data_IF_488638737626
#
_entry.id   IF_488638737626
#
_cell.length_a   1.000
_cell.length_b   1.000
_cell.length_c   1.000
_cell.angle_alpha   90.00
_cell.angle_beta   90.00
_cell.angle_gamma   90.00
#
_symmetry.space_group_name_H-M   'P 1'
#
loop_
_entity.id
_entity.type
_entity.pdbx_description
1 polymer ?
#
# COMPACT_ATOMS: atom_id res chain seq x y z
N UNK A 1 40.35 -6.30 1.55
CA UNK A 1 40.57 -5.29 0.92
C UNK A 1 39.37 -4.80 -0.23
N UNK A 2 38.67 -5.70 -0.64
CA UNK A 2 37.29 -5.47 -1.57
C UNK A 2 36.61 -4.97 -0.97
N UNK A 3 36.15 -5.73 0.35
CA UNK A 3 34.92 -5.46 1.23
C UNK A 3 34.58 -4.29 1.50
N UNK A 4 36.34 -3.24 1.93
CA UNK A 4 35.60 -2.10 2.77
C UNK A 4 36.14 -0.92 1.56
N UNK A 5 36.45 -1.02 0.42
CA UNK A 5 36.31 -0.23 -0.62
C UNK A 5 34.36 -0.15 -1.20
N UNK A 6 34.33 -1.48 -1.08
CA UNK A 6 31.95 -1.63 -1.65
C UNK A 6 31.57 -1.15 -0.48
N UNK A 7 31.96 -1.16 0.78
CA UNK A 7 31.10 -0.51 1.79
C UNK A 7 31.37 0.60 2.08
N UNK A 8 32.35 1.59 1.92
CA UNK A 8 33.22 2.76 1.80
C UNK A 8 32.12 3.84 0.43
N UNK A 9 32.27 2.65 -0.79
CA UNK A 9 31.15 2.96 -1.94
C UNK A 9 30.15 3.57 -1.78
N UNK A 10 29.38 2.40 -1.54
CA UNK A 10 28.02 2.84 -0.72
C UNK A 10 27.67 3.30 0.20
N UNK A 11 28.57 3.82 1.10
CA UNK A 11 28.26 4.70 1.98
C UNK A 11 28.07 6.29 1.44
N UNK A 12 29.16 6.36 0.43
CA UNK A 12 29.70 7.71 -0.46
C UNK A 12 28.31 7.76 -0.88
N UNK A 13 28.02 6.70 -1.70
CA UNK A 13 26.54 6.80 -2.60
C UNK A 13 25.29 7.31 -1.83
N UNK A 14 25.34 6.59 -0.44
CA UNK A 14 24.07 6.98 0.41
C UNK A 14 24.26 8.23 1.00
N UNK A 15 25.05 8.93 1.58
CA UNK A 15 25.28 10.56 1.85
C UNK A 15 25.47 11.39 0.41
N UNK A 16 25.44 10.85 -0.28
CA UNK A 16 25.43 12.04 -1.50
C UNK A 16 23.70 11.91 -2.09
N UNK A 17 23.28 10.89 -2.32
CA UNK A 17 21.50 10.18 -2.26
C UNK A 17 20.71 11.37 -1.09
N UNK A 18 21.50 11.15 0.52
CA UNK A 18 20.69 11.92 1.61
C UNK A 18 20.84 13.24 1.29
N UNK A 19 22.70 13.87 0.80
CA UNK A 19 22.81 15.04 0.79
C UNK A 19 21.35 15.82 -0.59
N UNK A 20 21.64 15.19 -1.55
CA UNK A 20 20.63 15.63 -2.47
C UNK A 20 19.19 15.33 -2.28
N UNK A 21 18.26 14.62 -0.86
CA UNK A 21 17.25 14.52 -0.84
C UNK A 21 16.94 15.75 0.52
N UNK A 22 18.05 16.06 0.97
CA UNK A 22 18.13 16.93 2.03
C UNK A 22 17.56 18.48 1.08
N UNK A 23 18.34 18.52 -0.05
CA UNK A 23 18.58 19.65 -0.55
C UNK A 23 17.34 19.90 -1.45
N UNK A 24 16.81 18.88 -2.09
CA UNK A 24 14.99 18.65 -2.33
C UNK A 24 14.47 19.39 -1.24
N UNK A 25 14.66 18.99 -0.01
CA UNK A 25 13.50 19.54 1.22
C UNK A 25 13.63 20.92 1.19
N UNK A 26 14.81 21.54 0.97
CA UNK A 26 15.09 23.03 1.23
C UNK A 26 14.10 24.25 0.01
N UNK A 27 14.31 23.94 -1.17
CA UNK A 27 13.95 24.34 -2.29
C UNK A 27 12.53 23.28 -3.27
N UNK A 28 11.93 23.57 -3.08
CA UNK A 28 10.90 22.62 -3.86
C UNK A 28 10.78 23.03 -4.86
N UNK A 29 11.29 24.61 -5.09
CA UNK A 29 10.70 24.89 -6.66
C UNK A 29 12.38 24.97 -7.67
N UNK A 30 13.29 24.59 -7.18
CA UNK A 30 14.43 24.01 -8.07
C UNK A 30 14.50 22.60 -8.10
N UNK A 31 13.89 21.70 -8.01
CA UNK A 31 14.00 20.44 -7.97
C UNK A 31 13.62 19.71 -9.39
N UNK A 32 14.14 19.47 -9.84
CA UNK A 32 13.92 18.99 -11.23
C UNK A 32 13.47 17.11 -10.75
N UNK A 33 12.29 17.21 -11.30
CA UNK A 33 11.35 15.79 -11.18
C UNK A 33 12.15 14.36 -11.96
N UNK A 34 12.70 14.98 -13.05
CA UNK A 34 12.98 13.82 -13.17
C UNK A 34 14.75 13.60 -12.37
N UNK A 35 15.19 14.23 -12.06
CA UNK A 35 16.58 14.11 -11.03
C UNK A 35 15.83 13.40 -9.94
N UNK A 36 14.63 13.97 -8.99
CA UNK A 36 14.43 13.03 -7.99
C UNK A 36 14.79 11.74 -8.27
N UNK A 37 13.26 11.06 -9.07
CA UNK A 37 13.09 10.21 -9.87
C UNK A 37 14.36 8.88 -10.03
N UNK A 38 14.88 9.68 -10.79
CA UNK A 38 16.48 9.14 -10.76
C UNK A 38 17.15 8.96 -10.23
N UNK A 39 17.12 10.07 -9.06
CA UNK A 39 17.72 9.39 -7.66
C UNK A 39 17.42 8.65 -6.68
N UNK A 40 15.96 8.50 -7.17
CA UNK A 40 15.34 7.16 -6.24
C UNK A 40 15.10 5.74 -7.06
N UNK A 41 15.49 5.86 -8.08
CA UNK A 41 15.77 4.78 -8.91
C UNK A 41 16.54 4.46 -10.13
N UNK A 42 17.76 5.36 -9.91
CA UNK A 42 18.86 4.20 -10.55
C UNK A 42 19.78 3.85 -9.68
N UNK A 43 20.08 2.12 -9.89
CA UNK A 43 20.79 1.63 -10.84
C UNK A 43 20.39 0.20 -11.41
N UNK A 44 18.34 -0.04 -11.85
CA UNK A 44 18.57 -1.09 -11.64
C UNK A 44 17.61 -1.15 -13.26
N UNK A 45 18.51 -1.82 -13.74
CA UNK A 45 17.45 -2.24 -15.68
C UNK A 45 16.58 -2.70 -15.52
N UNK A 46 15.47 -2.50 -16.89
CA UNK A 46 14.01 -2.69 -16.91
C UNK A 46 13.62 -3.84 -16.32
N UNK A 47 15.04 -4.80 -16.55
CA UNK A 47 14.75 -6.25 -16.38
C UNK A 47 14.87 -6.30 -15.01
N UNK A 48 15.22 -5.61 -14.15
CA UNK A 48 15.57 -5.89 -12.38
C UNK A 48 14.39 -5.26 -11.28
N UNK A 49 13.62 -4.30 -12.35
CA UNK A 49 12.61 -3.48 -12.32
C UNK A 49 11.58 -4.66 -12.15
N UNK A 50 11.10 -5.25 -12.46
CA UNK A 50 10.39 -5.95 -13.10
C UNK A 50 9.81 -7.56 -12.96
N UNK A 51 9.88 -7.97 -11.77
CA UNK A 51 9.98 -9.65 -10.97
C UNK A 51 9.22 -9.74 -11.63
N UNK A 52 8.98 -10.85 -11.98
CA UNK A 52 8.24 -11.89 -12.88
C UNK A 52 7.35 -12.69 -11.62
N UNK A 53 5.90 -12.67 -12.01
CA UNK A 53 4.83 -12.70 -11.80
C UNK A 53 4.93 -13.92 -10.33
N UNK A 54 5.85 -15.16 -11.16
CA UNK A 54 6.15 -16.55 -10.60
C UNK A 54 7.29 -16.30 -9.21
N UNK A 55 8.21 -15.57 -9.57
CA UNK A 55 9.24 -14.91 -8.24
C UNK A 55 8.58 -14.42 -7.17
N UNK A 56 7.40 -13.38 -7.56
CA UNK A 56 6.96 -12.76 -6.60
C UNK A 56 6.22 -13.37 -5.89
N UNK A 57 5.11 -14.11 -6.05
CA UNK A 57 4.70 -15.71 -5.42
C UNK A 57 5.78 -16.03 -5.07
N UNK A 58 6.16 -17.12 -5.36
CA UNK A 58 7.48 -17.41 -4.77
C UNK A 58 7.63 -17.11 -3.17
N UNK A 59 8.58 -15.91 -3.37
CA UNK A 59 9.00 -14.78 -2.71
C UNK A 59 8.27 -14.84 -1.20
N UNK A 60 7.07 -14.38 -1.78
CA UNK A 60 5.46 -14.02 -1.05
C UNK A 60 5.13 -15.45 -0.72
N UNK A 61 4.83 -16.50 -0.71
CA UNK A 61 4.86 -17.85 -0.04
C UNK A 61 6.02 -18.10 0.78
N UNK A 62 6.75 -17.66 0.34
CA UNK A 62 8.01 -18.11 1.87
C UNK A 62 8.24 -17.21 3.26
N UNK A 63 8.07 -15.77 2.29
CA UNK A 63 8.07 -14.68 3.45
C UNK A 63 6.44 -15.22 4.42
N UNK A 64 5.19 -15.24 3.71
CA UNK A 64 3.91 -16.06 4.49
C UNK A 64 3.98 -17.62 5.43
N UNK A 65 4.75 -18.27 4.99
CA UNK A 65 5.22 -19.33 5.56
C UNK A 65 5.71 -18.86 6.91
N UNK A 66 7.08 -18.24 6.59
CA UNK A 66 7.72 -18.07 7.89
C UNK A 66 6.71 -17.17 8.81
N UNK A 67 5.58 -15.92 8.66
CA UNK A 67 4.86 -15.69 9.21
C UNK A 67 3.78 -16.79 9.73
N UNK A 68 3.62 -17.83 9.46
CA UNK A 68 2.52 -18.74 9.99
C UNK A 68 2.96 -19.44 10.75
N UNK A 69 4.14 -19.93 10.75
CA UNK A 69 5.31 -20.53 11.80
C UNK A 69 5.40 -19.88 12.62
N UNK A 70 5.69 -18.29 12.50
CA UNK A 70 6.57 -17.66 13.62
C UNK A 70 5.78 -16.86 14.34
N UNK A 71 4.38 -16.21 14.27
CA UNK A 71 3.68 -15.64 14.71
C UNK A 71 2.68 -16.58 15.36
N UNK A 72 3.20 -16.00 17.00
CA UNK A 72 2.20 -17.06 17.71
C UNK A 72 1.37 -15.77 18.52
N UNK A 73 0.48 -15.77 19.42
CA UNK A 73 -0.40 -15.16 20.59
C UNK A 73 -0.86 -15.75 21.32
N UNK A 74 -0.55 -15.51 23.05
CA UNK A 74 -1.04 -16.12 23.83
C UNK A 74 -2.37 -16.01 24.48
N UNK A 75 -3.26 -16.75 24.63
CA UNK A 75 -4.74 -16.99 24.75
C UNK A 75 -4.94 -17.20 26.38
N UNK A 76 -5.50 -16.59 27.30
CA UNK A 76 -5.69 -16.67 28.28
C UNK A 76 -7.12 -17.84 28.71
N UNK A 77 -6.52 -19.30 29.33
CA UNK A 77 -7.56 -20.28 29.16
C UNK A 77 -8.41 -19.95 29.99
N UNK A 78 -9.86 -19.88 29.31
CA UNK A 78 -11.11 -19.75 29.72
C UNK A 78 -11.40 -21.40 30.31
N UNK A 79 -11.25 -21.41 31.58
CA UNK A 79 -12.07 -22.83 31.75
C UNK A 79 -13.41 -23.36 31.72
N UNK A 80 -13.17 -24.55 30.78
CA UNK A 80 -14.55 -25.26 30.46
C UNK A 80 -15.64 -25.13 31.84
N UNK A 81 -15.47 -25.15 32.87
CA UNK A 81 -16.57 -25.35 33.07
C UNK A 81 -17.00 -23.81 33.85
N UNK A 82 -16.72 -22.92 33.03
CA UNK A 82 -17.49 -21.20 33.68
C UNK A 82 -17.15 -20.75 35.02
N UNK A 83 -16.08 -21.61 35.78
CA UNK A 83 -15.81 -21.13 36.88
C UNK A 83 -14.49 -20.32 37.12
N UNK A 84 -14.42 -19.32 37.48
CA UNK A 84 -12.82 -18.56 37.63
C UNK A 84 -11.70 -19.67 38.15
N UNK A 85 -10.85 -19.82 38.06
CA UNK A 85 -9.48 -20.52 38.77
C UNK A 85 -9.55 -20.47 40.07
N UNK A 86 -10.26 -21.10 41.15
CA UNK A 86 -10.22 -20.78 42.69
C UNK A 86 -9.11 -20.55 43.62
N UNK A 87 -7.42 -20.64 42.33
CA UNK A 87 -5.95 -20.63 43.12
C UNK A 87 -5.35 -20.52 42.16
N UNK A 88 -4.94 -19.38 41.20
CA UNK A 88 -3.51 -19.67 40.44
C UNK A 88 -3.50 -18.62 39.66
N UNK A 89 -2.07 -18.40 38.91
CA UNK A 89 -2.19 -17.47 37.50
C UNK A 89 -3.07 -18.32 36.53
N UNK A 90 -3.59 -17.07 35.77
CA UNK A 90 -4.39 -17.71 34.86
C UNK A 90 -3.35 -18.50 33.47
N UNK A 91 -4.01 -19.54 33.16
CA UNK A 91 -2.98 -20.54 32.36
C UNK A 91 -3.20 -19.84 30.96
N UNK A 92 -2.31 -19.56 30.65
CA UNK A 92 -1.54 -18.83 28.94
C UNK A 92 -1.73 -20.01 28.34
N UNK A 93 -1.98 -20.23 27.15
CA UNK A 93 -1.95 -20.88 26.44
C UNK A 93 -1.22 -20.44 24.84
N UNK A 94 -0.50 -20.76 24.26
CA UNK A 94 0.52 -20.14 23.16
C UNK A 94 -0.42 -20.92 21.69
N UNK A 95 -1.27 -20.02 20.72
CA UNK A 95 -1.58 -20.72 19.83
C UNK A 95 -1.56 -19.76 18.85
N UNK A 96 -1.09 -20.61 17.01
CA UNK A 96 -1.04 -19.61 16.18
C UNK A 96 -1.59 -18.81 15.76
N UNK A 97 -0.75 -17.16 15.47
CA UNK A 97 -1.58 -16.19 15.03
C UNK A 97 -2.71 -15.98 13.65
N UNK A 98 -2.20 -16.58 12.99
CA UNK A 98 -2.57 -16.50 11.64
C UNK A 98 -2.77 -18.41 11.00
N UNK A 99 -3.64 -19.13 10.41
CA UNK A 99 -3.90 -19.76 10.11
C UNK A 99 -4.41 -20.11 8.16
N UNK A 100 -3.85 -21.19 7.68
CA UNK A 100 -4.17 -21.09 6.22
C UNK A 100 -5.18 -22.39 6.36
N UNK A 101 -6.39 -21.59 5.57
CA UNK A 101 -7.91 -22.31 5.74
C UNK A 101 -8.28 -22.39 4.10
N UNK A 102 -8.59 -23.86 4.00
CA UNK A 102 -9.30 -24.12 2.50
C UNK A 102 -11.04 -23.64 2.59
N UNK A 103 -11.17 -22.72 1.74
CA UNK A 103 -12.35 -22.19 1.67
C UNK A 103 -13.22 -22.03 0.43
N UNK A 104 -14.42 -22.61 0.04
CA UNK A 104 -15.22 -22.74 -1.05
C UNK A 104 -16.54 -21.27 -1.32
N UNK A 105 -15.87 -20.99 -2.89
CA UNK A 105 -16.78 -19.87 -3.51
C UNK A 105 -18.60 -20.48 -2.84
N UNK A 106 -19.23 -19.88 -2.12
CA UNK A 106 -21.15 -20.22 -2.19
C UNK A 106 -21.51 -19.38 -2.87
N UNK A 107 -21.82 -20.10 -4.38
CA UNK A 107 -22.64 -19.77 -5.51
C UNK A 107 -24.08 -18.35 -5.08
N UNK A 108 -24.59 -18.76 -4.03
CA UNK A 108 -25.67 -18.49 -3.49
C UNK A 108 -25.15 -16.55 -3.31
N UNK A 109 -23.86 -16.33 -2.44
CA UNK A 109 -23.46 -15.32 -2.28
C UNK A 109 -22.92 -14.34 -2.82
N UNK A 110 -22.40 -14.42 -4.28
CA UNK A 110 -22.30 -13.46 -5.21
C UNK A 110 -23.64 -12.45 -5.57
N UNK A 111 -23.47 -10.97 -4.99
CA UNK A 111 -24.16 -10.45 -5.74
C UNK A 111 -24.59 -10.02 -7.16
N UNK A 112 -24.12 -10.53 -8.13
CA UNK A 112 -23.85 -9.99 -9.39
C UNK A 112 -24.23 -10.99 -10.60
N UNK A 113 -24.85 -12.52 -9.92
CA UNK A 113 -25.42 -13.05 -11.01
C UNK A 113 -27.04 -12.75 -10.66
N UNK A 114 -27.41 -11.41 -11.25
CA UNK A 114 -28.82 -11.67 -11.38
C UNK A 114 -29.46 -10.33 -12.38
N UNK A 115 -28.75 -11.11 -13.47
CA UNK A 115 -29.71 -11.04 -14.51
C UNK A 115 -30.26 -12.23 -15.74
N UNK A 116 -31.26 -12.92 -15.26
CA UNK A 116 -31.86 -14.10 -15.94
C UNK A 116 -31.29 -15.28 -16.54
N UNK A 117 -30.33 -16.07 -16.06
CA UNK A 117 -29.75 -17.33 -16.19
C UNK A 117 -29.23 -17.45 -14.56
N UNK A 118 -29.56 -19.11 -14.67
CA UNK A 118 -29.34 -20.01 -13.81
C UNK A 118 -28.55 -19.78 -12.40
N UNK A 119 -28.51 -19.88 -10.98
CA UNK A 119 -27.85 -19.84 -10.14
C UNK A 119 -26.87 -20.97 -9.77
N UNK A 120 -26.18 -20.97 -10.88
CA UNK A 120 -25.35 -22.45 -10.96
C UNK A 120 -24.05 -21.77 -11.25
N UNK A 121 -23.09 -21.18 -10.88
CA UNK A 121 -22.16 -20.90 -11.07
C UNK A 121 -21.13 -21.97 -10.73
N UNK A 122 -20.31 -22.62 -10.83
CA UNK A 122 -19.04 -23.64 -10.37
C UNK A 122 -18.34 -23.03 -8.96
N UNK A 123 -18.82 -23.92 -8.12
CA UNK A 123 -17.89 -23.83 -7.08
C UNK A 123 -16.39 -24.06 -7.18
N UNK A 124 -15.63 -22.77 -6.50
CA UNK A 124 -14.33 -22.36 -6.98
C UNK A 124 -13.89 -23.19 -5.30
N UNK A 125 -12.32 -23.75 -4.98
CA UNK A 125 -12.08 -23.74 -4.15
C UNK A 125 -10.73 -22.75 -3.77
N UNK A 126 -10.54 -22.11 -2.86
CA UNK A 126 -9.64 -20.66 -2.74
C UNK A 126 -8.77 -21.06 -1.28
N UNK A 127 -7.74 -20.68 -1.26
CA UNK A 127 -7.36 -20.85 0.36
C UNK A 127 -7.13 -19.56 0.65
N UNK A 128 -7.65 -19.06 2.50
CA UNK A 128 -7.29 -17.89 3.14
C UNK A 128 -6.71 -18.00 4.07
N UNK A 129 -5.44 -16.85 4.45
CA UNK A 129 -5.17 -16.83 5.63
C UNK A 129 -6.29 -16.28 6.49
N UNK A 130 -6.24 -16.90 7.43
CA UNK A 130 -7.23 -16.36 8.50
C UNK A 130 -6.38 -15.92 9.92
N UNK A 131 -6.36 -14.51 10.50
CA UNK A 131 -6.14 -14.40 11.50
C UNK A 131 -6.81 -15.06 12.79
N UNK A 132 -6.42 -14.80 13.87
CA UNK A 132 -7.03 -15.92 15.32
C UNK A 132 -7.78 -14.24 15.39
N UNK A 133 -8.88 -14.66 16.06
CA UNK A 133 -10.47 -13.47 16.49
C UNK A 133 -10.20 -12.48 17.36
N UNK A 134 -8.68 -13.00 18.59
CA UNK A 134 -8.11 -12.03 19.46
C UNK A 134 -7.50 -10.99 18.43
N UNK A 135 -6.49 -11.76 17.81
CA UNK A 135 -5.58 -10.35 16.72
C UNK A 135 -6.38 -10.10 15.75
N UNK A 136 -8.15 -10.51 15.10
CA UNK A 136 -8.68 -9.26 14.77
C UNK A 136 -9.43 -8.58 15.90
N UNK A 137 -10.35 -8.89 16.63
CA UNK A 137 -10.26 -8.09 18.22
C UNK A 137 -9.70 -7.01 18.12
N UNK A 138 -8.15 -6.92 18.61
CA UNK A 138 -7.10 -6.18 19.09
C UNK A 138 -6.87 -4.95 17.67
N UNK A 139 -6.66 -5.48 16.76
CA UNK A 139 -7.32 -4.65 15.48
C UNK A 139 -8.15 -3.99 15.20
N UNK A 140 -9.50 -4.01 15.44
CA UNK A 140 -10.57 -3.62 15.58
C UNK A 140 -10.86 -2.99 16.75
N UNK A 141 -10.35 -2.76 17.78
CA UNK A 141 -9.90 -2.16 19.12
C UNK A 141 -8.87 -1.25 19.35
N UNK A 142 -8.22 -0.79 18.30
CA UNK A 142 -7.48 0.00 17.42
C UNK A 142 -6.03 -0.22 18.37
N UNK A 143 -6.11 -0.70 19.66
CA UNK A 143 -5.03 -1.54 20.48
C UNK A 143 -3.59 -1.69 19.47
N UNK A 144 -2.47 -0.56 19.31
CA UNK A 144 -1.53 -1.08 18.45
C UNK A 144 -1.38 -0.69 17.50
N UNK A 145 -2.77 -0.47 16.47
CA UNK A 145 -2.73 -0.11 15.21
C UNK A 145 -2.58 1.26 14.45
N UNK A 146 -2.34 2.28 15.58
CA UNK A 146 -2.05 3.58 15.25
C UNK A 146 -1.06 4.15 14.00
N UNK A 147 0.40 2.74 13.98
CA UNK A 147 1.22 2.85 13.49
C UNK A 147 1.36 2.16 12.29
N UNK A 148 0.16 1.15 12.43
CA UNK A 148 -0.02 0.01 11.21
C UNK A 148 -0.62 0.57 10.10
N UNK A 149 0.12 2.28 9.48
CA UNK A 149 -0.78 2.77 8.50
C UNK A 149 0.43 2.57 7.42
N UNK A 150 0.11 1.14 6.37
CA UNK A 150 0.99 0.70 5.60
C UNK A 150 0.70 1.27 3.90
N UNK A 151 -0.21 2.59 4.39
CA UNK A 151 -0.34 3.42 3.42
C UNK A 151 0.66 4.30 2.79
N UNK A 152 1.64 4.00 1.84
CA UNK A 152 2.08 4.83 1.19
C UNK A 152 2.00 5.92 0.90
N UNK A 153 0.50 6.14 0.37
CA UNK A 153 0.24 7.17 -0.57
C UNK A 153 -0.63 8.03 0.45
N UNK A 154 0.46 8.91 1.62
CA UNK A 154 -0.45 9.53 1.98
C UNK A 154 -0.24 11.31 1.21
N UNK A 155 -1.70 12.44 1.59
CA UNK A 155 -1.06 13.61 1.12
C UNK A 155 -0.26 14.29 1.09
N UNK A 156 0.47 14.98 0.26
CA UNK A 156 1.78 15.89 0.52
C UNK A 156 2.16 16.66 1.05
N UNK A 157 2.52 16.97 1.95
CA UNK A 157 2.77 18.45 2.78
C UNK A 157 3.54 19.46 1.88
N UNK A 158 3.85 19.62 1.09
CA UNK A 158 4.44 20.24 0.19
C UNK A 158 3.81 20.04 -1.31
N UNK A 159 4.08 20.82 -2.49
CA UNK A 159 3.17 20.86 -3.65
C UNK A 159 4.27 19.49 -4.07
N UNK A 160 3.14 19.19 -5.36
CA UNK A 160 3.76 17.65 -5.68
C UNK A 160 4.46 18.23 -7.11
N UNK A 161 5.07 16.88 -7.40
CA UNK A 161 5.92 17.54 -9.15
C UNK A 161 4.83 17.72 -9.70
N UNK A 162 5.46 18.43 -10.77
CA UNK A 162 4.13 18.15 -11.75
C UNK A 162 4.40 17.30 -13.15
N UNK A 163 3.06 16.65 -13.54
CA UNK A 163 3.28 15.92 -14.55
C UNK A 163 3.79 16.28 -15.72
N UNK A 164 4.94 15.73 -16.26
CA UNK A 164 5.64 16.45 -17.86
C UNK A 164 5.97 14.84 -18.43
N UNK A 165 5.81 13.90 -17.63
CA UNK A 165 6.11 12.16 -18.82
C UNK A 165 4.14 11.10 -17.68
N UNK A 166 4.29 9.97 -18.45
CA UNK A 166 3.46 9.55 -17.85
C UNK A 166 3.77 8.42 -16.80
N UNK A 167 5.00 8.47 -15.95
CA UNK A 167 5.29 8.19 -15.05
C UNK A 167 5.92 8.83 -14.22
N UNK A 168 5.70 10.31 -14.87
CA UNK A 168 7.03 11.15 -14.00
C UNK A 168 5.92 12.94 -13.52
N UNK A 169 5.57 12.78 -12.64
CA UNK A 169 4.87 13.38 -11.68
C UNK A 169 4.05 12.83 -10.27
N UNK A 170 3.37 13.84 -9.56
CA UNK A 170 3.20 13.45 -8.47
C UNK A 170 4.12 13.57 -7.22
N UNK A 171 4.23 12.43 -6.91
CA UNK A 171 5.07 12.07 -5.42
C UNK A 171 6.32 12.60 -5.71
N UNK A 172 7.43 12.63 -5.15
CA UNK A 172 8.61 13.15 -4.96
C UNK A 172 9.43 11.71 -5.15
N UNK A 173 9.46 10.63 -4.57
CA UNK A 173 9.78 9.65 -4.28
C UNK A 173 9.07 8.11 -5.11
N UNK A 174 7.80 8.26 -4.78
CA UNK A 174 7.35 7.45 -5.21
C UNK A 174 6.86 7.54 -6.59
N UNK A 175 6.81 6.41 -7.10
CA UNK A 175 6.81 6.02 -8.69
C UNK A 175 5.35 6.52 -8.79
N UNK A 176 4.89 7.32 -9.23
CA UNK A 176 3.30 7.54 -9.43
C UNK A 176 3.12 7.27 -11.20
N UNK A 177 1.91 6.22 -11.54
CA UNK A 177 1.48 6.23 -13.27
C UNK A 177 0.89 7.66 -13.25
N UNK A 178 0.56 8.31 -14.15
CA UNK A 178 -0.60 9.50 -14.40
C UNK A 178 -2.33 8.86 -14.12
N UNK A 179 -1.90 7.72 -14.88
CA UNK A 179 -3.24 6.59 -15.06
C UNK A 179 -3.03 5.43 -14.24
N UNK A 180 -4.03 5.03 -14.17
CA UNK A 180 -4.33 3.79 -13.02
C UNK A 180 -5.38 2.66 -13.92
N UNK A 181 -4.00 2.04 -14.90
CA UNK A 181 -4.25 0.80 -16.03
C UNK A 181 -4.91 -0.86 -14.70
N UNK A 182 -5.39 -0.96 -13.75
CA UNK A 182 -5.16 -1.76 -13.04
C UNK A 182 -4.43 -3.01 -13.25
N UNK A 183 -3.61 -3.09 -13.99
CA UNK A 183 -2.58 -4.35 -14.54
C UNK A 183 -2.85 -4.83 -16.20
N UNK A 184 -3.94 -3.41 -16.61
CA UNK A 184 -3.98 -3.64 -18.21
C UNK A 184 -3.02 -3.52 -18.86
N UNK A 185 -1.84 -4.40 -19.51
CA UNK A 185 -0.73 -4.09 -20.45
C UNK A 185 -1.16 -2.88 -21.44
N UNK A 186 -2.19 -3.48 -22.35
CA UNK A 186 -2.60 -2.92 -23.18
C UNK A 186 -2.90 -1.29 -23.34
N UNK A 187 -3.30 -0.81 -22.19
CA UNK A 187 -3.64 0.52 -21.69
C UNK A 187 -2.74 0.93 -21.45
N UNK A 188 -1.74 0.38 -20.79
CA UNK A 188 -0.12 1.00 -20.46
C UNK A 188 0.56 1.74 -22.38
N UNK A 189 0.90 0.20 -22.81
CA UNK A 189 1.14 0.61 -24.13
C UNK A 189 0.92 1.94 -24.89
N UNK A 190 -0.47 2.10 -24.89
CA UNK A 190 -1.34 3.51 -25.43
C UNK A 190 -1.06 4.35 -24.82
N UNK A 191 -0.65 4.53 -23.94
CA UNK A 191 -0.70 5.39 -22.81
C UNK A 191 1.23 5.96 -23.10
N UNK A 192 1.65 4.98 -22.96
CA UNK A 192 3.19 5.19 -23.56
C UNK A 192 3.72 5.62 -24.83
N UNK A 193 2.51 5.20 -25.86
CA UNK A 193 2.37 5.89 -27.40
C UNK A 193 2.35 6.62 -27.33
N UNK A 194 0.89 7.48 -26.89
CA UNK A 194 0.47 9.09 -26.55
C UNK A 194 1.37 9.89 -25.93
N UNK A 195 2.27 9.41 -24.92
CA UNK A 195 3.31 10.22 -24.11
C UNK A 195 4.38 10.60 -25.47
N UNK A 196 4.91 9.38 -26.26
CA UNK A 196 5.84 9.97 -26.79
C UNK A 196 5.22 10.68 -27.98
N UNK A 197 4.40 10.23 -28.85
CA UNK A 197 3.71 11.24 -29.72
C UNK A 197 3.82 12.70 -29.54
N UNK A 198 3.70 12.73 -27.91
CA UNK A 198 3.50 14.54 -27.51
C UNK A 198 5.29 14.45 -27.10
N UNK A 199 5.73 14.10 -27.37
CA UNK A 199 7.45 14.52 -26.91
C UNK A 199 8.16 14.59 -28.59
N UNK A 200 7.25 13.89 -29.44
CA UNK A 200 7.60 14.44 -30.83
C UNK A 200 7.01 15.39 -31.56
N UNK A 201 5.95 16.32 -31.05
CA UNK A 201 5.11 17.47 -31.32
C UNK A 201 3.75 17.76 -31.19
N UNK A 202 3.12 16.16 -30.66
CA UNK A 202 1.65 15.98 -30.73
C UNK A 202 1.33 16.57 -29.30
N UNK A 203 0.39 17.43 -29.59
CA UNK A 203 -0.28 18.54 -28.38
C UNK A 203 -1.03 17.38 -27.48
N UNK A 204 -1.57 16.45 -27.92
CA UNK A 204 -3.02 15.12 -27.39
C UNK A 204 -2.53 15.90 -26.00
N UNK A 205 -1.04 15.19 -25.28
CA UNK A 205 -0.95 15.01 -23.86
C UNK A 205 -0.70 16.47 -22.81
N UNK A 206 -0.62 17.21 -23.39
CA UNK A 206 0.27 18.36 -22.89
C UNK A 206 -1.17 18.97 -22.01
N UNK A 207 -2.45 19.01 -22.42
CA UNK A 207 -3.85 19.62 -21.95
C UNK A 207 -4.21 18.86 -20.53
N UNK A 208 -3.73 17.53 -20.57
CA UNK A 208 -4.08 16.26 -19.37
C UNK A 208 -2.76 16.91 -18.16
N UNK A 209 -2.00 16.77 -18.89
CA UNK A 209 -1.23 17.16 -18.11
C UNK A 209 -1.30 18.62 -17.12
N UNK A 210 -1.76 19.22 -17.77
CA UNK A 210 -1.88 20.85 -17.06
C UNK A 210 -3.36 20.80 -16.16
N UNK A 211 -3.96 19.85 -16.73
CA UNK A 211 -4.74 19.65 -15.94
C UNK A 211 -4.73 19.33 -14.53
N UNK A 212 -3.94 18.42 -14.56
CA UNK A 212 -3.89 17.52 -13.46
C UNK A 212 -2.88 18.09 -12.32
N UNK A 213 -1.59 19.29 -13.12
CA UNK A 213 -1.26 19.96 -12.55
C UNK A 213 -2.22 20.92 -11.94
N UNK A 214 -2.70 21.85 -12.57
CA UNK A 214 -3.68 22.14 -11.99
C UNK A 214 -4.61 21.89 -10.73
N UNK A 215 -5.29 20.91 -10.63
CA UNK A 215 -5.50 20.04 -10.18
C UNK A 215 -4.89 19.60 -8.38
N UNK A 216 -3.52 19.16 -8.72
CA UNK A 216 -2.82 18.72 -7.78
C UNK A 216 -2.43 19.97 -7.23
N UNK A 217 -2.01 21.25 -7.71
CA UNK A 217 -1.48 22.54 -6.97
C UNK A 217 -2.51 23.13 -6.17
N UNK A 218 -3.87 22.49 -5.78
CA UNK A 218 -4.40 22.87 -5.10
C UNK A 218 -4.26 22.47 -3.76
N UNK A 219 -3.94 23.51 -3.04
CA UNK A 219 -3.93 23.50 -0.87
C UNK A 219 -5.09 23.22 -0.48
N UNK A 220 -4.89 21.68 0.54
CA UNK A 220 -6.40 21.80 1.04
C UNK A 220 -5.40 21.91 2.65
N UNK A 221 -7.02 21.99 3.23
CA UNK A 221 -6.66 21.83 4.86
C UNK A 221 -8.24 21.91 5.68
N UNK A 222 -7.69 20.86 6.32
CA UNK A 222 -8.56 20.07 7.50
C UNK A 222 -9.33 21.12 7.90
N UNK A 223 -10.74 21.14 7.81
CA UNK A 223 -11.74 21.77 8.62
C UNK A 223 -11.48 21.68 10.19
N UNK A 224 -11.39 22.08 10.76
CA UNK A 224 -11.15 21.63 12.62
C UNK A 224 -12.54 21.49 13.01
N UNK A 225 -13.07 22.62 12.93
CA UNK A 225 -14.84 22.98 13.39
C UNK A 225 -15.62 21.48 13.18
N UNK A 226 -15.32 21.35 11.75
CA UNK A 226 -16.11 19.90 11.44
C UNK A 226 -15.22 18.63 12.15
N UNK A 227 -14.26 18.54 12.05
CA UNK A 227 -13.87 17.57 12.45
C UNK A 227 -13.75 17.42 14.14
N UNK A 228 -13.94 18.21 14.80
CA UNK A 228 -14.21 18.66 16.41
C UNK A 228 -16.04 17.22 16.54
N UNK A 229 -16.67 17.90 15.77
CA UNK A 229 -17.99 17.48 15.76
C UNK A 229 -17.57 16.16 15.00
N UNK A 230 -17.37 15.76 13.94
CA UNK A 230 -16.83 14.30 14.24
C UNK A 230 -16.19 13.39 14.80
N UNK A 231 -15.24 13.82 15.16
CA UNK A 231 -14.82 13.54 16.76
C UNK A 231 -15.40 13.03 17.86
N UNK A 232 -16.06 14.35 17.94
CA UNK A 232 -17.21 13.85 19.34
C UNK A 232 -18.48 12.68 18.93
N UNK A 233 -18.68 13.03 17.60
CA UNK A 233 -19.89 11.81 17.20
C UNK A 233 -19.60 10.44 17.13
N UNK A 234 -18.56 10.17 16.50
CA UNK A 234 -17.64 8.95 16.84
C UNK A 234 -17.02 8.79 18.55
N UNK A 235 -16.58 9.35 19.40
CA UNK A 235 -16.82 9.32 20.26
C UNK A 235 -17.74 8.73 21.30
N UNK A 236 -18.94 9.03 20.91
CA UNK A 236 -20.33 8.95 21.59
C UNK A 236 -20.63 7.86 20.78
N UNK A 237 -20.22 7.18 19.39
CA UNK A 237 -20.52 5.74 19.53
C UNK A 237 -21.02 5.88 17.97
N UNK A 238 -20.86 7.20 17.39
CA UNK A 238 -21.29 7.30 16.02
C UNK A 238 -22.88 6.46 15.82
N UNK A 239 -23.11 6.49 14.32
CA UNK A 239 -24.70 6.13 14.09
C UNK A 239 -25.58 7.71 13.52
N UNK A 240 -24.48 8.57 12.88
CA UNK A 240 -25.68 9.66 12.34
C UNK A 240 -24.59 10.00 11.51
N UNK A 241 -24.94 10.24 10.22
CA UNK A 241 -24.86 10.31 9.15
C UNK A 241 -23.65 9.50 8.70
N UNK A 242 -24.03 9.42 7.54
CA UNK A 242 -22.28 8.32 6.80
C UNK A 242 -21.30 8.80 5.75
#
# INVERSE_FOLDING_TARGET
DTRLYLDAFEEAESSLLMAQTQNIYKDPTKVNPRTVQIAAGRELTDEEKSWPMIAVARMGTILLSMLLETAEIEVPVTPESGRPPVRGRPKIKREPAFSHEISWTNPARMPETRKGGTTSGPVRRYGVISAHPEVLKAMLQGSGVKDVTVSRYFPMVIPPLPWIAYDTGGHLTLRCLMMRTRGNRAQLKLLQEADRAMAEGDPGMQQIYDALNALGSVAWQINKDVLRVVEEVWESGGGVGD
#
